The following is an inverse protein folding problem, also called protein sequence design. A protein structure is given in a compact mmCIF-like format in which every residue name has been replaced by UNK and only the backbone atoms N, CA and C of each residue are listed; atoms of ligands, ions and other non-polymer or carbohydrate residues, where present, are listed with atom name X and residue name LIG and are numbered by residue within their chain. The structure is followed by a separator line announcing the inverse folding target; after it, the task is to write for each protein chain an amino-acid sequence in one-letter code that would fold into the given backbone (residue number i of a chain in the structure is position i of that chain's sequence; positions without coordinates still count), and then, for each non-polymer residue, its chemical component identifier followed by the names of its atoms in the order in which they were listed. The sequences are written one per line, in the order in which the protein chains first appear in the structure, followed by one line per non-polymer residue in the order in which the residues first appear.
data_IF_206302692239
#
_entry.id   IF_206302692239
#
_cell.length_a   1.000
_cell.length_b   1.000
_cell.length_c   1.000
_cell.angle_alpha   90.00
_cell.angle_beta   90.00
_cell.angle_gamma   90.00
#
_symmetry.space_group_name_H-M   'P 1'
#
loop_
_entity.id
_entity.type
_entity.pdbx_description
1 polymer ?
#
# COMPACT_ATOMS: atom_id res chain seq x y z
N UNK A 1 15.34 1.83 -5.38
CA UNK A 1 13.69 1.68 -5.41
C UNK A 1 13.76 0.17 -3.97
N UNK A 2 13.13 1.36 -3.00
CA UNK A 2 12.69 -0.33 -1.93
C UNK A 2 11.33 -0.40 -0.75
N UNK A 3 11.19 -1.87 -1.37
CA UNK A 3 9.78 -2.14 -1.10
C UNK A 3 9.46 -3.22 0.18
N UNK A 4 8.44 -2.97 1.12
CA UNK A 4 8.16 -4.07 2.07
C UNK A 4 6.83 -4.01 2.76
N UNK A 5 6.70 -5.01 3.23
CA UNK A 5 5.51 -4.88 4.17
C UNK A 5 5.35 -4.41 5.62
N UNK A 6 4.29 -4.06 5.68
CA UNK A 6 4.20 -2.73 7.00
C UNK A 6 2.67 -3.36 7.68
N UNK A 7 2.44 -4.27 8.59
CA UNK A 7 1.96 -4.22 9.48
C UNK A 7 1.41 -3.17 10.31
N UNK A 8 0.55 -2.65 10.46
CA UNK A 8 -0.38 -1.63 10.93
C UNK A 8 -1.69 -1.97 11.96
N UNK A 9 -1.87 -1.50 12.76
CA UNK A 9 -3.18 -1.71 13.94
C UNK A 9 -4.51 -0.59 13.28
N UNK A 10 -5.34 -1.16 13.01
CA UNK A 10 -6.55 -0.43 13.07
C UNK A 10 -7.49 -0.80 14.52
N UNK A 11 -7.88 -0.57 15.08
CA UNK A 11 -8.81 -0.66 16.15
C UNK A 11 -7.96 -2.48 17.09
N UNK A 12 -9.08 -3.44 16.53
CA UNK A 12 -8.22 -4.66 17.25
C UNK A 12 -7.93 -5.64 15.95
N UNK A 13 -8.00 -4.83 14.57
CA UNK A 13 -7.24 -5.59 13.24
C UNK A 13 -6.13 -5.35 13.10
N UNK A 14 -5.22 -6.48 12.56
CA UNK A 14 -4.10 -6.81 12.46
C UNK A 14 -4.08 -6.18 10.65
N UNK A 15 -3.67 -5.26 9.83
CA UNK A 15 -3.95 -4.80 8.42
C UNK A 15 -2.31 -4.95 8.00
N UNK A 16 -2.29 -5.34 7.12
CA UNK A 16 -0.95 -5.50 5.91
C UNK A 16 -0.69 -4.42 4.90
N UNK A 17 -0.01 -3.83 5.13
CA UNK A 17 0.24 -2.48 4.34
C UNK A 17 1.57 -2.64 3.29
N UNK A 18 1.54 -2.02 2.37
CA UNK A 18 2.43 -2.08 1.48
C UNK A 18 3.21 -0.75 0.83
N UNK A 19 4.32 -0.90 1.31
CA UNK A 19 5.31 0.19 1.28
C UNK A 19 6.39 0.68 0.03
N UNK A 20 6.67 1.25 -0.71
CA UNK A 20 6.89 1.62 -1.74
C UNK A 20 8.02 3.24 -1.40
N UNK A 21 9.04 3.04 -0.94
CA UNK A 21 10.17 4.00 -1.31
C UNK A 21 11.20 5.11 -2.65
N UNK A 22 10.83 5.54 -3.25
CA UNK A 22 12.21 6.30 -4.52
C UNK A 22 13.36 6.25 -3.60
N UNK A 23 14.70 6.01 -4.23
CA UNK A 23 15.90 6.00 -3.68
C UNK A 23 16.44 7.30 -3.08
N UNK A 24 15.62 8.47 -3.74
CA UNK A 24 16.26 9.65 -3.19
C UNK A 24 15.20 10.48 -2.23
N UNK A 25 14.64 9.52 -1.36
CA UNK A 25 14.10 9.58 -0.26
C UNK A 25 14.69 10.49 0.53
N UNK A 26 13.67 11.67 1.37
CA UNK A 26 14.67 12.04 2.65
C UNK A 26 12.95 12.38 3.54
N UNK A 27 13.29 13.02 4.50
CA UNK A 27 12.65 13.06 5.96
C UNK A 27 11.12 13.67 5.49
N UNK A 28 11.18 14.59 4.64
CA UNK A 28 9.57 15.46 4.79
C UNK A 28 9.21 15.01 2.96
N UNK A 29 9.54 13.72 2.60
CA UNK A 29 9.09 13.26 1.15
C UNK A 29 7.76 12.52 1.28
N UNK A 30 6.69 13.23 0.68
CA UNK A 30 5.41 13.07 0.47
C UNK A 30 4.92 11.87 0.47
N UNK A 31 3.97 11.25 1.25
CA UNK A 31 3.33 9.99 0.77
C UNK A 31 1.90 10.28 0.98
N UNK A 32 2.03 9.30 -0.97
CA UNK A 32 0.74 8.66 -1.66
C UNK A 32 0.41 7.03 -0.77
N UNK A 33 -1.10 7.48 -0.34
CA UNK A 33 -1.81 6.00 -0.07
C UNK A 33 -3.12 6.20 -1.18
N UNK A 34 -2.64 5.10 -1.15
CA UNK A 34 -3.29 3.93 -2.40
C UNK A 34 -4.35 2.96 -1.89
N UNK A 35 -5.69 3.52 -1.97
CA UNK A 35 -6.84 2.47 -1.66
C UNK A 35 -7.24 1.42 -2.11
N UNK A 36 -7.07 0.09 -1.99
CA UNK A 36 -7.57 -1.14 -3.08
C UNK A 36 -9.15 -1.29 -3.37
N UNK A 37 -9.75 -1.66 -4.62
CA UNK A 37 -10.95 -1.79 -5.08
C UNK A 37 -11.52 -2.80 -4.07
N UNK A 38 -12.70 -3.19 -4.55
CA UNK A 38 -13.74 -4.41 -4.24
C UNK A 38 -12.88 -5.59 -3.56
N UNK A 39 -11.47 -5.46 -4.89
CA UNK A 39 -11.32 -7.13 -4.76
C UNK A 39 -9.69 -7.30 -3.37
N UNK A 40 -9.92 -6.15 -2.69
CA UNK A 40 -8.54 -5.90 -1.61
C UNK A 40 -7.17 -5.61 -2.40
N UNK A 41 -6.78 -5.63 -1.37
CA UNK A 41 -4.97 -5.10 -1.72
C UNK A 41 -4.55 -6.61 -2.43
N UNK A 42 -4.62 -6.57 -4.03
CA UNK A 42 -4.05 -7.60 -4.84
C UNK A 42 -2.64 -6.53 -5.54
N UNK A 43 -2.15 -7.21 -6.29
CA UNK A 43 -0.85 -7.01 -6.85
C UNK A 43 -0.70 -5.56 -7.92
N UNK A 44 -2.27 -5.66 -8.12
CA UNK A 44 -2.69 -4.00 -8.97
C UNK A 44 -1.89 -2.89 -7.80
N UNK A 45 -2.45 -2.70 -6.85
CA UNK A 45 -2.74 -1.95 -6.27
C UNK A 45 -1.15 -1.62 -5.45
N UNK A 46 -0.23 -2.60 -5.28
CA UNK A 46 1.09 -2.39 -5.01
C UNK A 46 1.88 -1.85 -6.27
N UNK A 47 1.60 -2.09 -7.41
CA UNK A 47 2.32 -1.71 -8.82
C UNK A 47 1.68 0.12 -8.59
N UNK A 48 0.83 0.49 -8.44
CA UNK A 48 0.09 1.97 -8.74
C UNK A 48 1.45 2.71 -7.18
N UNK A 49 1.58 2.08 -5.97
CA UNK A 49 2.69 2.31 -5.16
C UNK A 49 3.64 2.49 -5.27
N UNK A 50 4.47 1.64 -6.13
CA UNK A 50 5.28 1.58 -6.99
C UNK A 50 5.32 2.90 -8.01
N UNK A 51 4.80 2.65 -9.02
CA UNK A 51 4.46 3.93 -10.18
C UNK A 51 4.68 5.45 -9.22
N UNK A 52 4.31 5.43 -8.01
CA UNK A 52 4.18 6.97 -7.08
C UNK A 52 5.92 6.97 -7.20
N UNK A 53 6.91 6.22 -6.76
CA UNK A 53 8.18 6.47 -6.71
C UNK A 53 8.52 7.16 -7.87
N UNK A 54 8.56 6.53 -9.45
CA UNK A 54 8.69 7.55 -10.15
C UNK A 54 8.72 9.03 -9.64
N UNK A 55 7.88 9.45 -9.41
CA UNK A 55 7.34 11.10 -9.37
C UNK A 55 7.98 11.57 -7.75
N UNK A 56 9.21 10.61 -7.30
CA UNK A 56 9.23 11.25 -5.93
C UNK A 56 8.81 11.12 -4.45
N UNK A 57 7.45 10.48 -4.95
CA UNK A 57 6.47 10.29 -3.75
C UNK A 57 6.61 8.58 -2.83
N UNK A 58 6.71 8.24 -1.54
CA UNK A 58 6.62 7.17 -1.26
C UNK A 58 4.89 7.05 -1.15
N UNK A 59 4.87 5.52 -2.08
CA UNK A 59 3.76 5.06 -2.31
C UNK A 59 3.33 4.01 -1.13
N UNK A 60 1.94 4.48 -0.47
CA UNK A 60 1.52 3.12 0.95
C UNK A 60 0.48 2.50 0.30
N UNK A 61 0.70 1.51 -0.11
CA UNK A 61 -1.27 0.77 -0.65
C UNK A 61 -1.56 0.09 0.89
N UNK A 62 -2.57 0.38 1.20
CA UNK A 62 -3.48 0.15 2.64
C UNK A 62 -3.84 -1.37 2.15
N UNK A 63 -4.23 -2.01 3.14
CA UNK A 63 -5.29 -2.93 3.19
C UNK A 63 -6.65 -2.31 3.87
N UNK A 64 -7.70 -2.11 3.50
CA UNK A 64 -8.85 -1.58 4.30
C UNK A 64 -9.94 -2.31 4.69
N UNK A 65 -9.34 -3.55 4.35
CA UNK A 65 -10.51 -4.76 5.16
C UNK A 65 -9.66 -5.60 6.43
N UNK A 66 -8.62 -5.42 6.23
CA UNK A 66 -7.73 -5.59 6.95
C UNK A 66 -7.44 -7.57 7.25
N UNK A 67 -6.76 -7.96 7.70
CA UNK A 67 -6.08 -9.15 8.21
C UNK A 67 -5.44 -9.95 6.33
N UNK A 68 -5.26 -9.21 5.75
CA UNK A 68 -4.97 -9.30 4.16
C UNK A 68 -6.12 -10.04 3.80
N UNK A 69 -7.53 -9.50 3.66
CA UNK A 69 -8.59 -10.35 3.15
C UNK A 69 -8.70 -9.99 1.51
N UNK A 70 -9.21 -10.34 0.66
CA UNK A 70 -9.08 -10.18 -0.11
C UNK A 70 -10.50 -10.51 -1.33
N UNK A 71 -11.00 -10.28 -2.04
CA UNK A 71 -11.90 -10.52 -3.15
C UNK A 71 -11.70 -11.48 -3.93
N UNK A 72 -12.14 -12.48 -4.48
CA UNK A 72 -12.77 -13.53 -5.18
C UNK A 72 -13.56 -13.68 -6.24
N UNK A 73 -14.60 -13.04 -6.19
CA UNK A 73 -15.74 -12.73 -7.23
C UNK A 73 -16.33 -11.36 -7.30
N UNK A 74 -16.89 -10.91 -8.52
CA UNK A 74 -17.49 -10.10 -8.41
C UNK A 74 -18.78 -9.88 -7.49
N UNK A 75 -19.64 -11.09 -7.36
CA UNK A 75 -20.81 -11.33 -6.80
C UNK A 75 -20.78 -11.33 -5.14
#
# INVERSE_FOLDING_TARGET
MKTYELEYQHENITCKGYVAEPENRSENTPVVMFVHMWSGRVSFVDEKAKLATQKGYIGFAIDMYGNGKTGNSVE
#
